data_IF_278910770984
#
_entry.id   IF_278910770984
#
_cell.length_a   1.000
_cell.length_b   1.000
_cell.length_c   1.000
_cell.angle_alpha   90.00
_cell.angle_beta   90.00
_cell.angle_gamma   90.00
#
_symmetry.space_group_name_H-M   'P 1'
#
loop_
_entity.id
_entity.type
_entity.pdbx_description
1 polymer ?
#
# COMPACT_ATOMS: atom_id res chain seq x y z
N UNK A 1 -6.24 -11.68 21.84
CA UNK A 1 -6.96 -11.33 21.03
C UNK A 1 -6.36 -10.94 20.15
N UNK A 2 -6.83 -10.10 18.80
CA UNK A 2 -6.78 -10.22 17.46
C UNK A 2 -5.08 -9.63 17.74
N UNK A 3 -4.79 -8.50 17.83
CA UNK A 3 -3.36 -7.42 17.92
C UNK A 3 -1.95 -8.12 18.50
N UNK A 4 -2.44 -9.40 19.46
CA UNK A 4 -1.39 -10.05 20.19
C UNK A 4 -0.93 -10.77 19.09
N UNK A 5 -2.00 -11.91 17.80
CA UNK A 5 -1.43 -12.56 17.84
C UNK A 5 -0.67 -12.01 16.20
N UNK A 6 -0.99 -11.09 15.53
CA UNK A 6 -0.50 -10.16 14.62
C UNK A 6 0.80 -9.75 15.06
N UNK A 7 1.13 -9.13 16.21
CA UNK A 7 2.33 -8.53 16.70
C UNK A 7 3.12 -9.75 17.16
N UNK A 8 2.85 -10.86 17.49
CA UNK A 8 3.57 -12.08 17.34
C UNK A 8 3.87 -12.79 16.82
N UNK A 9 3.02 -12.86 15.48
CA UNK A 9 3.49 -13.38 13.93
C UNK A 9 4.72 -12.16 13.15
N UNK A 10 4.28 -11.04 13.40
CA UNK A 10 5.12 -10.09 12.68
C UNK A 10 6.24 -10.10 13.28
N UNK A 11 6.36 -10.02 14.87
CA UNK A 11 7.67 -10.19 15.11
C UNK A 11 8.76 -12.00 15.41
N UNK A 12 8.27 -12.71 15.21
CA UNK A 12 9.08 -14.34 14.18
C UNK A 12 9.43 -13.58 13.14
N UNK A 13 8.87 -13.01 12.54
CA UNK A 13 9.41 -12.97 11.09
C UNK A 13 10.30 -11.54 10.79
N UNK A 14 11.00 -10.99 11.66
CA UNK A 14 11.64 -10.01 12.60
C UNK A 14 12.78 -11.08 13.26
N UNK A 15 12.77 -11.79 13.32
CA UNK A 15 13.75 -12.70 14.11
C UNK A 15 14.40 -13.48 13.05
N UNK A 16 13.64 -13.58 11.90
CA UNK A 16 14.49 -14.24 10.99
C UNK A 16 15.09 -14.33 9.72
N UNK A 17 16.19 -14.61 9.07
CA UNK A 17 17.62 -14.05 8.28
C UNK A 17 17.22 -12.95 7.51
N UNK A 18 17.95 -12.02 7.43
CA UNK A 18 17.25 -10.96 6.15
C UNK A 18 17.30 -11.65 4.68
N UNK A 19 16.62 -10.70 3.94
CA UNK A 19 15.85 -11.36 2.48
C UNK A 19 17.22 -11.04 1.78
N UNK A 20 17.71 -12.23 0.79
CA UNK A 20 18.96 -12.45 -0.05
C UNK A 20 18.06 -11.98 -1.41
N UNK A 21 18.25 -10.89 -1.70
CA UNK A 21 18.12 -10.39 -3.44
C UNK A 21 18.93 -10.53 -4.24
N UNK A 22 18.77 -10.89 -5.41
CA UNK A 22 19.51 -11.61 -6.58
C UNK A 22 19.26 -10.04 -7.49
N UNK A 23 20.11 -9.43 -8.55
CA UNK A 23 19.89 -8.98 -9.61
C UNK A 23 19.00 -9.59 -10.62
N UNK A 24 17.88 -9.34 -11.40
CA UNK A 24 17.41 -9.90 -12.25
C UNK A 24 17.29 -8.84 -13.51
N UNK A 25 17.06 -9.82 -14.56
CA UNK A 25 16.63 -9.16 -15.52
C UNK A 25 15.55 -8.82 -15.86
N UNK A 26 15.08 -8.20 -17.32
CA UNK A 26 13.47 -8.14 -17.40
C UNK A 26 13.58 -9.01 -18.82
N UNK A 27 12.17 -9.88 -18.98
CA UNK A 27 12.46 -10.32 -19.62
C UNK A 27 10.79 -10.22 -20.57
N UNK A 28 11.19 -11.01 -21.76
CA UNK A 28 9.81 -10.63 -22.80
C UNK A 28 8.84 -10.74 -22.44
N UNK A 29 8.53 -11.64 -21.86
CA UNK A 29 6.64 -11.29 -21.28
C UNK A 29 7.11 -10.33 -20.42
N UNK A 30 7.47 -10.14 -19.32
CA UNK A 30 7.74 -8.69 -18.41
C UNK A 30 7.13 -7.66 -19.20
N UNK A 31 8.59 -7.22 -19.89
CA UNK A 31 7.87 -6.58 -21.08
C UNK A 31 6.62 -6.15 -21.70
N UNK A 32 7.04 -7.01 -22.72
CA UNK A 32 5.77 -7.20 -23.21
C UNK A 32 3.92 -6.85 -21.95
N UNK A 33 4.01 -7.02 -20.97
CA UNK A 33 3.19 -7.24 -20.21
C UNK A 33 3.01 -6.00 -19.56
N UNK A 34 4.18 -5.08 -19.23
CA UNK A 34 4.00 -3.42 -19.11
C UNK A 34 4.04 -3.09 -19.80
N UNK A 35 4.21 -2.98 -21.10
CA UNK A 35 3.75 -2.16 -22.21
C UNK A 35 2.35 -2.32 -22.63
N UNK A 36 1.76 -3.41 -22.18
CA UNK A 36 -0.14 -3.66 -22.59
C UNK A 36 -0.59 -2.74 -21.48
N UNK A 37 -0.05 -3.42 -20.37
CA UNK A 37 -0.80 -2.84 -19.16
C UNK A 37 -0.93 -1.67 -18.52
N UNK A 38 0.52 -0.93 -18.74
CA UNK A 38 0.91 0.85 -18.89
C UNK A 38 -0.29 1.61 -20.04
N UNK A 39 -0.09 0.60 -21.29
CA UNK A 39 -0.86 1.64 -22.20
C UNK A 39 -2.55 1.34 -22.07
N UNK A 40 -3.05 0.26 -21.55
CA UNK A 40 -4.63 -0.26 -21.29
C UNK A 40 -5.48 0.94 -20.50
N UNK A 41 -6.54 1.39 -20.85
CA UNK A 41 -6.66 2.61 -20.22
C UNK A 41 -7.79 1.85 -19.11
N UNK A 42 -7.61 2.47 -17.56
CA UNK A 42 -8.19 1.94 -16.65
C UNK A 42 -9.16 3.24 -15.93
N UNK A 43 -10.23 2.68 -15.29
CA UNK A 43 -11.40 3.69 -14.42
C UNK A 43 -10.54 3.66 -13.19
N UNK A 44 -9.74 2.96 -13.36
CA UNK A 44 -8.82 3.23 -11.63
C UNK A 44 -7.68 3.83 -11.63
N UNK A 45 -7.14 4.19 -12.81
CA UNK A 45 -6.28 5.32 -12.97
C UNK A 45 -6.33 6.21 -13.80
N UNK A 46 -7.33 7.29 -13.78
CA UNK A 46 -7.83 8.23 -14.88
C UNK A 46 -6.84 8.79 -15.36
N UNK A 47 -5.86 9.12 -14.25
CA UNK A 47 -4.60 10.17 -14.71
C UNK A 47 -3.21 9.34 -16.04
N UNK A 48 -3.85 8.44 -16.37
CA UNK A 48 -2.35 7.56 -16.93
C UNK A 48 -1.46 7.36 -15.84
N UNK A 49 -1.31 7.46 -15.00
CA UNK A 49 0.09 7.53 -13.98
C UNK A 49 0.72 6.52 -15.00
N UNK A 50 0.17 5.17 -14.91
CA UNK A 50 1.07 3.99 -15.43
C UNK A 50 1.79 4.01 -16.67
N UNK A 51 0.56 4.84 -17.58
CA UNK A 51 1.21 5.22 -18.98
C UNK A 51 2.57 7.00 -18.88
N UNK A 52 2.60 7.33 -18.52
CA UNK A 52 3.41 8.30 -18.24
C UNK A 52 4.54 8.05 -17.32
N UNK A 53 4.56 6.49 -16.34
CA UNK A 53 5.90 6.30 -15.34
C UNK A 53 6.04 5.61 -16.95
N UNK A 54 5.52 4.60 -17.58
CA UNK A 54 6.24 3.57 -18.84
C UNK A 54 6.59 4.29 -19.50
N UNK A 55 6.51 5.97 -20.50
CA UNK A 55 6.96 6.43 -21.31
C UNK A 55 8.46 7.07 -20.63
N UNK A 56 8.50 7.25 -19.58
CA UNK A 56 9.53 7.63 -18.62
C UNK A 56 10.81 6.69 -19.12
N UNK A 57 10.44 5.43 -18.93
CA UNK A 57 11.45 4.55 -19.09
C UNK A 57 12.29 4.17 -20.60
N UNK A 58 11.04 4.84 -21.51
CA UNK A 58 11.19 4.75 -23.25
C UNK A 58 12.36 6.14 -23.36
N UNK A 59 11.88 7.02 -22.76
CA UNK A 59 12.65 8.56 -22.92
C UNK A 59 13.90 8.85 -22.04
N UNK A 60 14.30 7.27 -21.22
CA UNK A 60 15.82 6.99 -20.54
C UNK A 60 15.41 8.30 -19.08
N UNK A 61 14.54 8.63 -18.61
CA UNK A 61 14.17 9.48 -17.73
C UNK A 61 13.72 8.64 -16.30
N UNK A 62 13.46 7.82 -16.46
CA UNK A 62 13.66 6.49 -15.20
C UNK A 62 14.33 5.41 -15.79
N UNK A 63 14.51 4.69 -14.02
CA UNK A 63 15.39 3.52 -13.85
C UNK A 63 14.39 2.05 -13.77
N UNK A 64 14.99 1.39 -14.59
CA UNK A 64 14.32 -0.32 -14.51
C UNK A 64 15.11 -0.79 -13.27
N UNK A 65 14.73 -1.48 -11.88
CA UNK A 65 15.45 -2.22 -11.29
C UNK A 65 14.69 -3.33 -10.90
N UNK A 66 14.88 -4.16 -11.43
CA UNK A 66 14.70 -6.24 -10.95
C UNK A 66 15.48 -6.48 -10.13
N UNK A 67 14.52 -7.01 -9.33
CA UNK A 67 14.92 -8.13 -7.79
C UNK A 67 14.47 -9.27 -7.88
N UNK A 68 15.06 -10.45 -6.98
CA UNK A 68 14.16 -11.21 -7.54
C UNK A 68 14.51 -12.13 -5.98
N UNK A 69 14.03 -12.77 -5.50
CA UNK A 69 14.30 -13.70 -4.18
C UNK A 69 13.06 -15.24 -4.19
N UNK A 70 13.68 -15.49 -3.45
CA UNK A 70 12.62 -17.22 -3.12
C UNK A 70 11.36 -16.75 -3.12
N UNK A 71 11.15 -15.72 -2.32
CA UNK A 71 9.47 -15.07 -2.44
C UNK A 71 8.74 -14.21 -3.61
N UNK A 72 9.43 -14.05 -4.11
CA UNK A 72 9.03 -12.87 -5.33
C UNK A 72 9.73 -12.37 -6.69
N UNK A 73 9.99 -11.76 -7.51
CA UNK A 73 10.17 -10.68 -7.85
C UNK A 73 9.75 -9.47 -7.96
N UNK A 74 10.39 -8.20 -7.76
CA UNK A 74 9.96 -6.53 -7.93
C UNK A 74 10.58 -6.09 -8.82
N UNK A 75 9.52 -5.29 -10.27
CA UNK A 75 9.99 -4.81 -10.86
C UNK A 75 9.69 -3.09 -10.72
N UNK A 76 11.06 -2.82 -10.68
CA UNK A 76 10.44 -1.15 -9.94
C UNK A 76 11.07 -0.14 -10.78
N UNK A 77 10.03 0.66 -11.24
CA UNK A 77 10.28 1.87 -12.36
C UNK A 77 10.67 2.99 -10.99
N UNK A 78 11.43 3.84 -11.08
CA UNK A 78 11.85 4.80 -10.05
C UNK A 78 12.71 5.57 -10.96
N UNK A 79 12.41 6.99 -10.64
CA UNK A 79 13.67 8.19 -10.56
C UNK A 79 15.02 8.41 -10.00
N UNK A 80 15.60 8.58 -9.97
CA UNK A 80 17.21 8.30 -9.53
C UNK A 80 17.31 8.53 -8.06
N UNK A 81 16.26 9.78 -7.30
CA UNK A 81 16.58 10.11 -6.36
C UNK A 81 15.70 8.79 -5.18
N UNK A 82 14.79 8.06 -6.18
CA UNK A 82 14.33 7.08 -5.53
C UNK A 82 15.10 5.66 -5.47
N UNK A 83 15.82 5.70 -6.00
CA UNK A 83 16.84 4.45 -5.97
C UNK A 83 17.40 4.21 -5.39
N UNK A 84 17.65 4.79 -3.71
CA UNK A 84 17.78 4.35 -2.84
C UNK A 84 17.27 4.22 -1.28
N UNK A 85 15.68 4.54 -2.21
CA UNK A 85 14.72 4.72 -1.28
C UNK A 85 13.43 3.17 -0.96
N UNK A 86 13.94 2.31 -2.00
CA UNK A 86 13.50 0.89 -2.29
C UNK A 86 13.64 0.25 -0.99
N UNK A 87 12.42 0.21 -0.03
CA UNK A 87 12.88 -0.78 1.11
C UNK A 87 13.31 -2.25 0.92
N UNK A 88 13.76 -2.87 0.53
CA UNK A 88 13.97 -4.05 -0.15
C UNK A 88 13.95 -4.94 1.08
N UNK A 89 14.56 -4.74 2.20
CA UNK A 89 14.43 -5.87 3.13
C UNK A 89 12.95 -5.82 3.67
N UNK A 90 12.32 -4.65 3.31
CA UNK A 90 10.55 -4.85 4.30
C UNK A 90 9.80 -5.60 3.32
N UNK A 91 10.48 -4.84 1.87
CA UNK A 91 9.18 -5.87 1.00
C UNK A 91 9.22 -7.47 0.77
N UNK A 92 10.38 -7.82 0.63
CA UNK A 92 11.21 -9.25 0.89
C UNK A 92 10.36 -9.95 2.26
N UNK A 93 10.39 -9.42 3.30
CA UNK A 93 9.72 -9.76 4.49
C UNK A 93 8.20 -9.32 4.57
N UNK A 94 7.59 -8.59 3.49
CA UNK A 94 6.08 -8.92 3.89
C UNK A 94 5.96 -9.94 2.41
N UNK A 95 6.66 -10.12 1.63
CA UNK A 95 6.39 -11.20 0.39
C UNK A 95 6.70 -12.80 1.43
N UNK A 96 8.05 -12.33 1.99
CA UNK A 96 7.99 -14.00 2.52
C UNK A 96 6.60 -14.27 3.96
N UNK A 97 5.89 -13.31 4.82
CA UNK A 97 4.88 -13.56 5.25
C UNK A 97 3.75 -13.72 4.58
N UNK A 98 3.53 -13.81 3.08
CA UNK A 98 2.57 -14.45 2.47
C UNK A 98 2.39 -15.09 2.04
N UNK A 99 3.80 -15.75 1.65
CA UNK A 99 4.42 -16.27 0.83
C UNK A 99 3.73 -17.84 1.40
N UNK A 100 3.17 -18.75 0.40
CA UNK A 100 2.25 -20.04 0.41
C UNK A 100 2.50 -21.31 -0.74
N UNK A 101 4.15 -20.78 -0.89
CA UNK A 101 4.51 -21.56 -2.27
C UNK A 101 4.36 -21.12 -3.24
N UNK A 102 3.82 -19.68 -3.94
CA UNK A 102 3.93 -19.77 -5.04
C UNK A 102 4.75 -18.46 -5.21
N UNK A 103 5.57 -17.86 -5.90
CA UNK A 103 6.44 -16.14 -5.45
C UNK A 103 5.84 -15.74 -6.33
N UNK A 104 5.39 -13.66 -5.69
CA UNK A 104 4.99 -12.86 -5.80
C UNK A 104 5.52 -11.85 -7.29
N UNK A 105 4.74 -11.46 -7.99
CA UNK A 105 5.13 -10.47 -9.06
C UNK A 105 5.03 -9.40 -8.91
N UNK A 106 5.45 -8.46 -8.77
CA UNK A 106 5.15 -7.11 -8.45
C UNK A 106 5.87 -6.03 -9.23
N UNK A 107 4.75 -5.35 -10.01
CA UNK A 107 5.22 -4.23 -10.80
C UNK A 107 5.17 -2.65 -9.96
N UNK A 108 5.92 -2.28 -9.89
CA UNK A 108 5.93 -0.99 -8.78
C UNK A 108 6.06 0.24 -10.17
N UNK A 109 5.77 1.23 -9.94
CA UNK A 109 5.49 2.26 -11.27
C UNK A 109 5.43 3.37 -10.12
N UNK A 110 6.54 3.75 -9.63
CA UNK A 110 6.80 5.04 -8.50
C UNK A 110 6.34 6.32 -8.71
N UNK A 111 5.68 6.37 -8.87
CA UNK A 111 4.77 7.57 -9.37
C UNK A 111 5.03 8.57 -7.84
N UNK A 112 5.30 9.83 -8.17
CA UNK A 112 5.19 11.04 -7.14
C UNK A 112 3.70 11.69 -6.98
N UNK A 113 3.02 11.39 -7.10
CA UNK A 113 1.77 12.02 -7.05
C UNK A 113 1.08 12.10 -5.86
N UNK A 114 0.58 12.54 -4.81
CA UNK A 114 0.42 12.73 -3.31
C UNK A 114 -1.17 12.47 -3.65
N UNK A 115 -1.76 12.16 -2.65
CA UNK A 115 -3.61 11.67 -2.07
C UNK A 115 -3.95 13.40 -1.71
N UNK A 116 -4.51 13.98 -2.36
CA UNK A 116 -5.03 15.23 -1.96
C UNK A 116 -6.59 15.17 -1.67
N UNK A 117 -6.84 16.10 -1.39
CA UNK A 117 -8.65 16.21 -1.35
C UNK A 117 -8.72 17.05 -2.59
N UNK A 118 -9.43 17.13 -3.47
CA UNK A 118 -10.09 17.94 -4.28
C UNK A 118 -11.05 18.86 -4.08
N UNK A 119 -11.22 19.43 -5.01
CA UNK A 119 -12.27 20.48 -4.58
C UNK A 119 -13.42 20.21 -4.86
N UNK A 120 -14.29 18.98 -5.39
CA UNK A 120 -15.30 18.96 -5.54
C UNK A 120 -15.52 17.67 -5.09
N UNK A 121 -15.68 16.26 -6.31
CA UNK A 121 -15.92 14.98 -5.88
C UNK A 121 -14.58 14.21 -5.82
N UNK A 122 -14.51 13.19 -4.19
CA UNK A 122 -13.30 12.32 -4.59
C UNK A 122 -13.64 11.15 -5.47
N UNK A 123 -12.60 10.91 -6.26
CA UNK A 123 -12.50 9.99 -7.50
C UNK A 123 -11.13 8.88 -7.03
N UNK A 124 -11.05 8.08 -8.19
CA UNK A 124 -10.08 7.01 -7.95
C UNK A 124 -8.55 7.81 -7.94
N UNK A 125 -8.43 8.94 -8.39
CA UNK A 125 -7.21 9.21 -8.80
C UNK A 125 -6.26 9.86 -7.48
N UNK A 126 -8.01 10.28 -6.87
CA UNK A 126 -7.63 11.07 -5.60
C UNK A 126 -6.54 9.87 -4.09
N UNK A 127 -7.34 8.33 -4.28
CA UNK A 127 -6.81 7.37 -3.78
C UNK A 127 -5.99 6.13 -4.19
N UNK A 128 -6.73 5.79 -5.11
CA UNK A 128 -5.73 4.66 -5.74
C UNK A 128 -4.69 4.78 -6.10
N UNK A 129 -3.54 3.76 -5.81
CA UNK A 129 -2.53 3.44 -5.56
C UNK A 129 -1.72 2.48 -6.39
N UNK A 130 -2.35 1.45 -6.16
CA UNK A 130 -2.07 -0.04 -6.79
C UNK A 130 -3.66 -0.57 -7.05
N UNK A 131 -3.23 -2.04 -7.77
CA UNK A 131 -4.66 -3.16 -8.09
C UNK A 131 -3.94 -4.48 -8.13
N UNK A 132 -4.73 -5.42 -8.16
CA UNK A 132 -4.44 -6.81 -8.50
C UNK A 132 -5.22 -7.72 -8.95
N UNK A 133 -5.28 -8.71 -9.63
CA UNK A 133 -6.22 -9.38 -10.10
C UNK A 133 -6.15 -10.53 -9.19
N UNK A 134 -7.55 -10.69 -8.47
CA UNK A 134 -7.88 -11.66 -7.43
C UNK A 134 -7.26 -12.75 -7.58
N UNK A 135 -7.17 -13.59 -6.66
CA UNK A 135 -6.14 -14.90 -6.97
C UNK A 135 -5.11 -14.84 -7.62
N UNK A 136 -4.43 -14.07 -8.01
CA UNK A 136 -3.28 -13.91 -9.32
C UNK A 136 -2.40 -13.37 -7.99
N UNK A 137 -0.66 -14.14 -7.60
CA UNK A 137 0.65 -13.75 -7.64
C UNK A 137 1.03 -13.16 -8.67
N UNK A 138 0.75 -13.43 -9.87
CA UNK A 138 1.89 -12.55 -10.73
C UNK A 138 1.82 -11.31 -11.56
N UNK A 139 0.34 -10.55 -10.97
CA UNK A 139 0.23 -9.44 -11.59
C UNK A 139 -0.17 -8.79 -10.17
N UNK A 140 0.59 -8.08 -9.56
CA UNK A 140 0.51 -6.87 -8.47
C UNK A 140 1.02 -5.90 -9.02
N UNK A 141 0.31 -4.65 -9.23
CA UNK A 141 0.54 -3.53 -9.87
C UNK A 141 0.60 -2.04 -8.68
N UNK A 142 1.74 -1.83 -8.27
CA UNK A 142 1.51 -0.49 -7.54
C UNK A 142 2.18 1.05 -8.30
N UNK A 143 1.26 1.99 -8.60
CA UNK A 143 1.79 3.27 -9.36
C UNK A 143 1.74 4.08 -8.60
N UNK A 144 1.74 3.95 -7.15
CA UNK A 144 1.92 5.75 -6.60
C UNK A 144 2.75 5.37 -5.39
N UNK A 145 4.13 6.13 -5.52
CA UNK A 145 5.18 5.85 -3.96
C UNK A 145 4.01 6.27 -3.09
N UNK A 146 3.34 7.24 -2.49
CA UNK A 146 2.92 7.48 -1.66
C UNK A 146 2.13 6.10 -0.66
N UNK A 147 2.40 5.46 0.40
CA UNK A 147 2.45 4.82 0.89
C UNK A 147 2.41 3.30 0.56
N UNK A 148 3.01 3.18 -0.67
CA UNK A 148 4.05 2.07 -1.71
C UNK A 148 3.70 0.53 -0.44
N UNK A 149 4.19 0.80 -0.23
CA UNK A 149 4.25 -0.50 1.97
C UNK A 149 2.85 -1.19 1.93
N UNK A 150 2.42 -0.14 2.12
CA UNK A 150 0.89 -0.55 2.76
C UNK A 150 0.09 -0.89 1.92
N UNK A 151 0.01 -0.47 0.32
CA UNK A 151 -0.66 -0.85 -0.71
C UNK A 151 -0.20 -2.10 -1.30
N UNK A 152 1.43 -2.54 -1.21
CA UNK A 152 1.66 -3.75 -1.37
C UNK A 152 0.48 -4.41 -0.07
N UNK A 153 0.95 -4.58 1.41
CA UNK A 153 0.56 -5.16 2.16
C UNK A 153 -1.33 -5.69 1.58
N UNK A 154 -1.98 -4.56 0.98
CA UNK A 154 -3.57 -4.40 0.88
C UNK A 154 -3.19 -5.62 -0.67
N UNK A 155 -2.59 -5.42 -1.47
CA UNK A 155 -2.58 -6.14 -3.08
C UNK A 155 -2.48 -7.35 -2.56
N UNK A 156 -1.37 -7.83 -1.93
CA UNK A 156 -1.69 -9.34 -1.29
C UNK A 156 -2.50 -9.88 -0.94
N UNK A 157 -3.53 -9.06 0.19
CA UNK A 157 -4.69 -9.53 0.68
C UNK A 157 -5.32 -9.87 -0.41
N UNK A 158 -5.81 -9.92 -2.03
CA UNK A 158 -6.62 -10.12 -3.03
C UNK A 158 -5.38 -11.06 -3.79
N UNK A 159 -4.67 -11.02 -3.66
CA UNK A 159 -3.81 -12.13 -4.81
C UNK A 159 -3.48 -13.15 -4.09
N UNK A 160 -4.17 -13.56 -2.17
CA UNK A 160 -3.70 -14.30 -1.78
C UNK A 160 -4.91 -15.32 -1.68
N UNK A 161 -6.37 -14.34 -2.37
CA UNK A 161 -7.70 -15.24 -1.88
C UNK A 161 -7.86 -14.45 -0.35
N UNK A 162 -7.24 -14.03 0.38
CA UNK A 162 -7.66 -13.90 1.97
C UNK A 162 -8.85 -12.85 2.09
N UNK A 163 -9.51 -12.17 0.98
CA UNK A 163 -10.53 -11.44 1.39
C UNK A 163 -11.82 -12.44 1.22
N UNK A 164 -12.89 -12.06 1.91
CA UNK A 164 -14.57 -12.77 2.04
C UNK A 164 -15.33 -11.98 0.73
N UNK A 165 -15.48 -12.63 -0.67
CA UNK A 165 -15.92 -11.52 -1.87
C UNK A 165 -17.70 -11.48 -1.35
N UNK A 166 -18.01 -12.72 -0.45
CA UNK A 166 -19.90 -13.03 -0.56
C UNK A 166 -19.94 -11.73 -0.10
N UNK A 167 -19.36 -10.91 0.86
CA UNK A 167 -19.90 -9.29 1.19
C UNK A 167 -20.01 -8.34 0.67
N UNK A 168 -19.65 -8.23 -1.01
CA UNK A 168 -20.22 -7.99 -1.88
C UNK A 168 -18.82 -6.45 -1.81
N UNK A 169 -17.92 -5.80 -3.00
CA UNK A 169 -16.88 -5.30 -3.36
C UNK A 169 -16.63 -4.16 -1.86
N UNK A 170 -17.86 -3.82 -2.21
CA UNK A 170 -17.59 -2.25 -0.85
C UNK A 170 -17.26 -2.68 1.02
N UNK A 171 -17.54 -4.11 1.24
CA UNK A 171 -17.55 -4.60 2.57
C UNK A 171 -15.78 -4.86 2.16
N UNK A 172 -15.86 -5.94 1.14
CA UNK A 172 -14.60 -6.35 0.55
C UNK A 172 -13.12 -5.25 1.15
N UNK A 173 -13.35 -4.16 0.34
CA UNK A 173 -12.79 -3.29 0.49
C UNK A 173 -12.41 -2.61 1.61
N UNK A 174 -13.08 -2.30 1.99
CA UNK A 174 -12.95 -1.88 3.32
C UNK A 174 -12.25 -2.63 4.99
N UNK A 175 -13.02 -3.98 4.85
CA UNK A 175 -11.79 -5.06 5.49
C UNK A 175 -10.84 -5.11 5.21
N UNK A 176 -10.48 -4.95 3.74
CA UNK A 176 -9.07 -5.47 3.18
C UNK A 176 -8.01 -4.10 3.89
N UNK A 177 -8.43 -3.07 3.73
CA UNK A 177 -8.13 -1.82 4.40
C UNK A 177 -7.97 -1.91 5.63
N UNK A 178 -8.34 -1.92 6.46
CA UNK A 178 -8.70 -2.13 8.11
C UNK A 178 -7.17 -3.38 8.17
N UNK A 179 -7.41 -4.68 7.50
CA UNK A 179 -6.35 -5.33 7.47
C UNK A 179 -5.21 -4.59 7.35
N UNK A 180 -4.49 -3.85 6.19
CA UNK A 180 -3.67 -3.74 5.40
C UNK A 180 -3.47 -2.51 6.25
N UNK A 181 -3.75 -1.75 6.96
CA UNK A 181 -3.48 -1.10 8.04
C UNK A 181 -2.94 -1.58 9.72
N UNK A 182 -3.94 -2.08 9.70
CA UNK A 182 -3.56 -3.16 11.36
C UNK A 182 -1.86 -3.98 10.92
N UNK A 183 -1.40 -4.66 9.89
CA UNK A 183 -0.50 -5.12 9.55
C UNK A 183 0.64 -4.14 9.16
N UNK A 184 0.72 -3.42 8.70
CA UNK A 184 1.18 -1.96 8.10
C UNK A 184 2.03 -1.49 9.85
N UNK A 185 1.08 -1.41 10.26
CA UNK A 185 1.64 -0.49 11.82
C UNK A 185 2.17 -1.93 12.86
N UNK A 186 1.73 -2.74 12.49
CA UNK A 186 2.75 -3.80 13.32
C UNK A 186 3.84 -3.86 13.15
N UNK A 187 4.12 -4.29 11.55
CA UNK A 187 5.68 -4.19 10.49
C UNK A 187 6.56 -3.10 11.18
N UNK A 188 5.83 -2.03 11.25
CA UNK A 188 6.37 -0.95 11.22
C UNK A 188 6.90 -0.47 13.01
N UNK A 189 6.29 -1.39 13.82
CA UNK A 189 6.81 -1.65 15.28
C UNK A 189 7.82 -2.91 15.43
N UNK A 190 7.73 -3.97 14.32
CA UNK A 190 8.55 -5.07 14.68
C UNK A 190 8.06 -6.29 14.92
N UNK A 191 6.74 -6.02 15.28
CA UNK A 191 5.78 -6.95 16.22
C UNK A 191 5.86 -6.93 17.71
N UNK A 192 6.57 -5.67 18.02
CA UNK A 192 6.62 -4.85 19.37
C UNK A 192 5.48 -3.84 20.20
N UNK A 193 5.40 -3.17 21.01
CA UNK A 193 4.51 -1.95 21.25
C UNK A 193 4.34 -1.23 20.16
N UNK A 194 2.71 -1.10 19.55
CA UNK A 194 1.99 -0.22 19.08
C UNK A 194 1.12 0.50 19.21
N UNK A 195 1.22 0.82 20.62
CA UNK A 195 0.39 1.79 21.46
C UNK A 195 0.40 3.15 20.75
N UNK A 196 1.32 3.94 20.67
CA UNK A 196 1.91 5.37 20.29
C UNK A 196 1.01 5.31 18.69
N UNK A 197 1.76 4.00 17.81
CA UNK A 197 1.91 4.60 16.44
C UNK A 197 -0.13 3.70 16.34
N UNK A 198 -0.57 3.07 17.21
CA UNK A 198 -1.88 3.09 16.99
C UNK A 198 -2.83 4.03 17.22
N UNK A 199 -2.52 5.07 18.60
CA UNK A 199 -2.92 6.31 18.67
C UNK A 199 -2.91 7.04 17.42
N UNK A 200 -2.16 7.29 17.18
CA UNK A 200 -1.22 8.42 16.00
C UNK A 200 -2.78 7.86 14.66
N UNK A 201 -2.47 6.74 14.40
CA UNK A 201 -3.16 6.33 13.33
C UNK A 201 -5.14 6.40 13.49
N UNK A 202 -5.10 5.86 14.69
CA UNK A 202 -6.99 5.94 15.15
C UNK A 202 -6.81 7.83 14.69
N UNK A 203 -6.17 8.87 15.22
CA UNK A 203 -6.65 9.85 15.28
C UNK A 203 -6.70 10.47 13.82
N UNK A 204 -5.65 9.91 13.22
CA UNK A 204 -5.63 10.43 11.31
C UNK A 204 -6.54 9.62 11.13
N UNK A 205 -7.07 8.32 11.13
CA UNK A 205 -8.90 7.49 10.51
C UNK A 205 -9.64 8.82 10.82
N UNK A 206 -9.84 8.90 12.44
CA UNK A 206 -11.41 9.93 12.73
C UNK A 206 -11.32 11.54 12.07
N UNK A 207 -10.04 11.95 12.09
CA UNK A 207 -10.09 13.34 11.73
C UNK A 207 -9.61 13.57 10.07
N UNK A 208 -9.28 12.30 8.91
CA UNK A 208 -9.65 12.78 8.19
C UNK A 208 -10.88 12.55 7.75
N UNK A 209 -12.12 11.43 8.15
CA UNK A 209 -13.42 10.87 7.59
C UNK A 209 -14.20 11.83 8.28
N UNK A 210 -13.68 12.91 9.04
CA UNK A 210 -14.22 14.20 9.53
C UNK A 210 -14.58 15.22 7.97
N UNK A 211 -13.70 14.94 7.60
CA UNK A 211 -13.28 15.90 5.85
C UNK A 211 -14.33 14.86 4.72
N UNK A 212 -14.15 13.82 4.83
CA UNK A 212 -14.08 12.62 3.75
C UNK A 212 -15.72 12.53 4.04
N UNK A 213 -16.68 12.62 4.77
CA UNK A 213 -17.76 12.42 5.29
C UNK A 213 -18.66 13.60 4.35
N UNK A 214 -17.96 14.65 4.31
CA UNK A 214 -18.45 16.26 3.60
C UNK A 214 -18.75 15.68 2.16
N UNK A 215 -17.77 14.92 1.47
CA UNK A 215 -17.79 14.22 -0.22
C UNK A 215 -18.59 13.48 -0.23
N UNK A 216 -19.01 12.61 0.75
CA UNK A 216 -19.71 11.69 0.58
C UNK A 216 -21.10 11.51 0.41
N UNK A 217 -22.21 11.15 -0.58
CA UNK A 217 -23.67 11.42 -0.46
C UNK A 217 -24.37 10.69 -0.68
N UNK A 218 -23.99 9.56 -0.47
CA UNK A 218 -24.40 7.97 -0.33
C UNK A 218 -23.82 7.11 0.48
N UNK A 219 -24.48 6.40 1.16
CA UNK A 219 -23.66 5.55 2.07
C UNK A 219 -23.00 4.74 0.68
N UNK A 220 -21.87 3.47 1.15
CA UNK A 220 -20.77 2.91 0.52
C UNK A 220 -20.17 3.66 -0.68
N UNK A 221 -20.60 4.83 -1.03
CA UNK A 221 -19.78 5.34 -2.24
C UNK A 221 -17.78 5.21 -2.69
N UNK A 222 -17.83 5.06 -3.24
CA UNK A 222 -16.21 4.84 -3.63
C UNK A 222 -15.07 5.78 -2.69
N UNK A 223 -15.43 6.56 -2.02
CA UNK A 223 -14.54 6.89 -1.02
C UNK A 223 -14.52 6.42 0.29
N UNK A 224 -15.91 5.56 0.37
CA UNK A 224 -16.28 5.33 2.08
C UNK A 224 -15.70 3.84 1.90
N UNK A 225 -14.92 3.18 1.13
CA UNK A 225 -14.13 1.80 1.00
C UNK A 225 -13.11 1.53 1.70
N UNK A 226 -12.37 2.76 1.14
CA UNK A 226 -11.11 3.01 1.80
C UNK A 226 -10.51 4.46 2.73
N UNK A 227 -11.77 4.92 3.41
CA UNK A 227 -11.49 5.54 4.03
C UNK A 227 -12.15 5.24 5.55
N UNK A 228 -14.07 5.49 5.58
CA UNK A 228 -15.00 5.72 6.52
C UNK A 228 -15.40 4.34 6.58
N UNK A 229 -15.32 3.12 5.81
CA UNK A 229 -15.51 1.71 6.02
C UNK A 229 -14.19 1.56 6.92
N UNK A 230 -13.07 1.89 6.89
CA UNK A 230 -12.28 1.33 7.31
C UNK A 230 -11.90 1.48 9.21
N UNK A 231 -12.93 2.88 8.97
CA UNK A 231 -13.01 3.16 10.53
C UNK A 231 -14.23 2.53 11.03
N UNK A 232 -15.16 2.06 10.49
CA UNK A 232 -16.28 1.35 10.50
C UNK A 232 -15.60 -0.69 11.18
N UNK A 233 -15.07 -0.62 10.55
CA UNK A 233 -13.95 -1.90 10.81
C UNK A 233 -13.30 -1.96 11.73
N UNK A 234 -12.36 -0.46 12.18
CA UNK A 234 -11.97 -0.52 13.70
C UNK A 234 -12.32 -0.56 14.37
N UNK A 235 -13.87 0.48 14.48
CA UNK A 235 -14.59 0.00 15.26
C UNK A 235 -15.27 -1.10 16.05
N UNK A 236 -15.77 -1.55 15.18
CA UNK A 236 -16.59 -3.45 15.33
C UNK A 236 -15.11 -4.27 15.73
N UNK A 237 -13.89 -3.95 15.49
CA UNK A 237 -12.71 -5.03 16.05
C UNK A 237 -12.63 -4.06 17.34
N UNK A 238 -12.82 -3.42 18.13
CA UNK A 238 -12.69 -2.45 18.98
C UNK A 238 -11.31 -2.38 18.85
N UNK A 239 -10.61 -2.09 17.76
CA UNK A 239 -9.27 -1.43 17.82
C UNK A 239 -8.97 0.27 17.58
N UNK A 240 -10.19 0.89 17.18
CA UNK A 240 -10.31 1.96 17.31
C UNK A 240 -9.67 2.85 18.82
N UNK A 241 -9.09 3.87 18.45
CA UNK A 241 -9.07 4.05 20.03
C UNK A 241 -9.80 5.77 19.82
N UNK A 242 -10.34 6.20 20.78
CA UNK A 242 -11.16 7.25 20.73
C UNK A 242 -10.00 8.41 20.73
N UNK A 243 -10.11 9.60 20.27
CA UNK A 243 -9.07 10.70 20.50
C UNK A 243 -9.74 11.92 20.32
N UNK A 244 -9.34 12.69 21.25
CA UNK A 244 -9.72 14.47 21.60
C UNK A 244 -8.45 15.05 20.74
N UNK A 245 -7.92 14.62 19.96
CA UNK A 245 -6.85 15.43 19.10
C UNK A 245 -7.39 16.50 18.53
N UNK A 246 -6.47 17.71 18.20
CA UNK A 246 -6.12 18.89 17.40
C UNK A 246 -5.39 18.47 16.23
N UNK A 247 -5.65 17.08 15.72
CA UNK A 247 -4.78 16.80 14.42
C UNK A 247 -5.38 17.55 13.43
N UNK A 248 -4.66 18.06 12.38
CA UNK A 248 -5.09 18.29 11.52
C UNK A 248 -4.62 17.99 9.94
N UNK A 249 -5.50 17.33 9.40
CA UNK A 249 -5.66 15.89 8.23
C UNK A 249 -5.84 16.87 6.81
N UNK A 250 -5.06 17.16 6.15
CA UNK A 250 -5.23 18.09 4.84
C UNK A 250 -4.98 17.00 3.81
N UNK A 251 -4.64 15.82 3.80
CA UNK A 251 -4.23 14.54 2.95
C UNK A 251 -5.39 13.45 2.84
N UNK A 252 -5.99 12.61 1.78
CA UNK A 252 -6.70 11.77 1.34
C UNK A 252 -5.34 10.54 1.72
N UNK A 253 -4.13 11.01 2.00
CA UNK A 253 -3.07 9.70 2.15
C UNK A 253 -3.84 8.62 3.56
N UNK A 254 -3.81 6.99 3.07
CA UNK A 254 -4.61 6.26 3.62
C UNK A 254 -4.06 5.36 4.96
N UNK A 255 -2.49 6.17 5.52
CA UNK A 255 -1.92 5.66 6.83
C UNK A 255 -1.57 7.17 7.37
N UNK A 256 -1.50 6.98 8.71
CA UNK A 256 -0.64 8.25 9.37
C UNK A 256 1.03 7.81 8.59
N UNK A 257 1.58 9.20 8.34
CA UNK A 257 3.00 9.37 7.91
C UNK A 257 3.62 9.01 8.94
N UNK A 258 4.80 7.84 8.84
CA UNK A 258 5.34 7.96 9.68
C UNK A 258 6.44 8.25 10.07
N UNK A 259 6.85 8.70 11.41
CA UNK A 259 7.97 9.54 11.98
C UNK A 259 9.39 9.51 11.02
N UNK A 260 10.36 10.46 10.93
CA UNK A 260 11.79 10.33 10.30
C UNK A 260 12.46 9.02 10.84
N UNK A 261 12.42 8.64 12.00
CA UNK A 261 12.88 7.31 12.69
C UNK A 261 12.79 5.97 12.41
N UNK A 262 10.84 5.81 11.82
CA UNK A 262 10.98 4.67 11.32
C UNK A 262 11.18 5.19 9.83
N UNK A 263 10.97 6.61 9.03
CA UNK A 263 11.71 6.30 7.51
C UNK A 263 12.88 5.83 7.37
N UNK A 264 14.06 6.11 8.71
CA UNK A 264 15.27 6.02 8.26
C UNK A 264 15.76 4.27 8.80
N UNK A 265 15.08 3.52 9.40
CA UNK A 265 15.00 1.97 10.04
C UNK A 265 14.76 1.59 9.20
N UNK A 266 13.91 1.14 8.78
CA UNK A 266 12.98 0.58 6.85
C UNK A 266 13.23 1.11 5.75
N UNK A 267 14.05 2.33 5.68
CA UNK A 267 14.10 2.68 4.35
C UNK A 267 12.40 3.10 3.65
N UNK A 268 11.38 3.86 4.41
CA UNK A 268 10.10 3.70 3.95
C UNK A 268 9.86 5.23 3.51
N UNK A 269 11.52 5.87 2.99
CA UNK A 269 11.09 7.01 2.10
C UNK A 269 10.43 7.61 1.37
N UNK A 270 10.13 6.53 0.76
CA UNK A 270 9.01 6.81 -0.31
C UNK A 270 7.50 6.89 0.33
N UNK A 271 7.28 6.03 1.26
CA UNK A 271 5.98 6.68 1.77
C UNK A 271 5.87 7.74 2.35
N UNK A 272 6.77 8.67 2.58
CA UNK A 272 6.94 10.13 3.27
C UNK A 272 7.42 11.32 2.30
N UNK A 273 6.66 10.93 1.52
CA UNK A 273 6.79 12.60 0.64
C UNK A 273 5.84 13.68 1.20
N UNK A 274 6.56 14.52 2.04
CA UNK A 274 6.18 15.96 2.30
C UNK A 274 4.53 15.97 3.11
N UNK A 275 4.91 16.29 4.43
CA UNK A 275 4.14 17.21 5.58
C UNK A 275 4.60 18.60 4.65
#
# INVERSE_FOLDING_TARGET
MLINVILDRVRQEFVEPDIIWENGEMSESDSTFLKEECNADAPFDPLNTRKTRYNKIIQNKAFTVIKKCKYGQILAVLDKDQLKQMPWDLWGRILRMYYEGKPFKVFFLADKNLRTFPKRKITPENINGGYTYRCNTETIIIFRAEDATRVLIHELQHSCCLDNHENGVDLVEAETEAWAELLYIAILSEGKNITDILQKQSEWIIKQNEKVKKYITYPMEFPWRYTVGKEDVWRRWNILQDSNSNMVVNSLRLTYPPDNSLKKRFHVSMDSIIL
#
